data_IF_137444571190
#
_entry.id   IF_137444571190
#
_cell.length_a   1.000
_cell.length_b   1.000
_cell.length_c   1.000
_cell.angle_alpha   90.00
_cell.angle_beta   90.00
_cell.angle_gamma   90.00
#
_symmetry.space_group_name_H-M   'P 1'
#
loop_
_entity.id
_entity.type
_entity.pdbx_description
1 polymer ?
#
# COMPACT_ATOMS: atom_id res chain seq x y z
N UNK A 1 -18.58 6.78 5.99
CA UNK A 1 -18.92 5.38 5.47
C UNK A 1 -19.23 5.80 3.69
N UNK A 2 -20.62 6.77 3.92
CA UNK A 2 -21.07 6.51 2.34
C UNK A 2 -19.91 7.55 1.43
N UNK A 3 -18.71 7.97 1.62
CA UNK A 3 -17.99 8.30 0.64
C UNK A 3 -16.89 7.35 0.51
N UNK A 4 -16.92 6.02 1.12
CA UNK A 4 -15.90 5.23 0.53
C UNK A 4 -17.06 4.53 -0.42
N UNK A 5 -18.25 4.03 -0.32
CA UNK A 5 -18.97 3.05 -1.95
C UNK A 5 -18.43 3.58 -3.18
N UNK A 6 -18.18 4.68 -3.60
CA UNK A 6 -18.11 4.83 -4.96
C UNK A 6 -15.92 4.38 -5.13
N UNK A 7 -15.63 4.88 -3.97
CA UNK A 7 -14.14 4.18 -4.11
C UNK A 7 -13.67 2.71 -3.99
N UNK A 8 -14.61 2.31 -3.34
CA UNK A 8 -15.00 0.88 -3.25
C UNK A 8 -15.27 0.06 -4.41
N UNK A 9 -16.64 0.38 -4.91
CA UNK A 9 -16.53 0.10 -6.65
C UNK A 9 -15.94 0.35 -7.63
N UNK A 10 -15.14 1.47 -7.57
CA UNK A 10 -14.14 1.81 -8.99
C UNK A 10 -13.07 1.04 -8.58
N UNK A 11 -12.39 0.75 -7.33
CA UNK A 11 -11.14 0.18 -7.30
C UNK A 11 -11.42 -1.82 -7.41
N UNK A 12 -12.75 -1.95 -7.05
CA UNK A 12 -13.33 -3.75 -7.34
C UNK A 12 -13.19 -3.69 -8.88
N UNK A 13 -14.09 -2.83 -9.34
CA UNK A 13 -13.98 -3.13 -10.80
C UNK A 13 -12.92 -3.37 -11.29
N UNK A 14 -11.82 -1.96 -11.07
CA UNK A 14 -10.44 -2.16 -11.81
C UNK A 14 -9.73 -3.51 -12.04
N UNK A 15 -9.81 -4.21 -10.72
CA UNK A 15 -8.93 -5.15 -10.15
C UNK A 15 -10.04 -6.65 -11.13
N UNK A 16 -11.01 -6.72 -11.06
CA UNK A 16 -11.63 -8.00 -11.87
C UNK A 16 -11.88 -7.61 -13.20
N UNK A 17 -11.28 -6.42 -13.53
CA UNK A 17 -11.05 -5.84 -15.23
C UNK A 17 -9.86 -6.72 -15.42
N UNK A 18 -8.63 -6.40 -14.90
CA UNK A 18 -7.48 -7.17 -14.83
C UNK A 18 -7.72 -8.84 -14.52
N UNK A 19 -8.21 -9.56 -13.59
CA UNK A 19 -8.58 -10.69 -13.57
C UNK A 19 -8.90 -11.63 -14.91
N UNK A 20 -10.03 -10.60 -15.29
CA UNK A 20 -10.79 -11.38 -16.75
C UNK A 20 -10.17 -11.12 -17.85
N UNK A 21 -8.67 -10.06 -17.72
CA UNK A 21 -7.80 -10.35 -18.56
C UNK A 21 -6.37 -11.23 -18.58
N UNK A 22 -6.40 -11.58 -17.60
CA UNK A 22 -5.27 -12.67 -17.10
C UNK A 22 -5.96 -13.86 -17.37
N UNK A 23 -7.40 -14.28 -17.26
CA UNK A 23 -8.23 -15.66 -17.03
C UNK A 23 -8.20 -15.76 -18.74
N UNK A 24 -8.76 -14.58 -19.41
CA UNK A 24 -8.52 -14.76 -21.15
C UNK A 24 -7.08 -14.97 -21.91
N UNK A 25 -6.35 -14.14 -21.79
CA UNK A 25 -5.13 -14.37 -21.92
C UNK A 25 -4.41 -16.02 -21.77
N UNK A 26 -4.92 -17.20 -20.75
CA UNK A 26 -4.98 -18.13 -20.62
C UNK A 26 -5.51 -18.89 -21.84
N UNK A 27 -6.80 -18.57 -22.10
CA UNK A 27 -7.09 -19.84 -22.96
C UNK A 27 -7.01 -19.93 -24.40
N UNK A 28 -5.88 -19.07 -24.84
CA UNK A 28 -5.64 -19.15 -26.30
C UNK A 28 -4.73 -20.83 -26.77
N UNK A 29 -4.81 -21.90 -25.56
CA UNK A 29 -4.74 -23.01 -25.50
C UNK A 29 -5.34 -24.14 -25.39
N UNK A 30 -6.28 -24.08 -26.47
CA UNK A 30 -6.84 -25.18 -26.71
C UNK A 30 -8.07 -26.14 -25.72
N UNK A 31 -7.74 -25.94 -24.49
CA UNK A 31 -8.00 -26.95 -23.23
C UNK A 31 -8.43 -26.14 -22.72
N UNK A 32 -9.93 -26.05 -22.04
CA UNK A 32 -10.70 -25.49 -20.92
C UNK A 32 -9.73 -25.62 -19.60
N UNK A 33 -8.15 -25.16 -19.73
CA UNK A 33 -7.89 -25.05 -18.19
C UNK A 33 -8.41 -24.04 -17.08
N UNK A 34 -8.91 -24.73 -15.62
CA UNK A 34 -9.00 -24.11 -14.73
C UNK A 34 -7.74 -23.10 -14.84
N UNK A 35 -7.96 -22.02 -14.50
CA UNK A 35 -6.73 -21.24 -13.77
C UNK A 35 -6.88 -20.45 -12.27
N UNK A 36 -5.77 -20.92 -11.65
CA UNK A 36 -5.51 -20.30 -10.14
C UNK A 36 -5.05 -19.08 -10.15
N UNK A 37 -5.52 -18.16 -9.59
CA UNK A 37 -4.90 -17.01 -9.06
C UNK A 37 -5.03 -16.27 -8.01
N UNK A 38 -3.40 -16.27 -7.14
CA UNK A 38 -3.33 -16.05 -6.00
C UNK A 38 -3.67 -14.20 -5.72
N UNK A 39 -4.73 -14.08 -5.56
CA UNK A 39 -6.10 -12.93 -5.03
C UNK A 39 -4.88 -11.25 -4.22
N UNK A 40 -4.22 -12.23 -3.83
CA UNK A 40 -3.60 -11.31 -2.25
C UNK A 40 -2.38 -10.12 -2.74
N UNK A 41 -2.14 -9.82 -3.47
CA UNK A 41 -1.46 -8.80 -3.94
C UNK A 41 -2.24 -7.98 -4.46
N UNK A 42 -4.00 -7.94 -5.35
CA UNK A 42 -4.67 -7.06 -5.43
C UNK A 42 -5.45 -7.12 -4.29
N UNK A 43 -6.14 -7.92 -3.70
CA UNK A 43 -6.55 -7.26 -2.20
C UNK A 43 -5.94 -5.91 -1.45
N UNK A 44 -4.45 -6.61 -1.19
CA UNK A 44 -3.11 -5.62 -0.68
C UNK A 44 -3.52 -4.33 -1.40
N UNK A 45 -3.69 -3.97 -2.65
CA UNK A 45 -3.75 -2.90 -3.50
C UNK A 45 -5.02 -2.02 -3.50
N UNK A 46 -5.74 -2.84 -4.02
CA UNK A 46 -7.28 -2.18 -3.62
C UNK A 46 -7.32 -1.67 -2.53
N UNK A 47 -7.14 -2.16 -0.96
CA UNK A 47 -7.46 -1.57 0.09
C UNK A 47 -6.44 0.00 0.18
N UNK A 48 -5.22 -0.51 -0.29
CA UNK A 48 -4.46 0.43 -0.36
C UNK A 48 -5.39 2.08 -1.54
N UNK A 49 -6.09 1.29 -2.27
CA UNK A 49 -6.42 2.39 -3.67
C UNK A 49 -7.51 3.22 -2.48
N UNK A 50 -8.32 2.44 -2.06
CA UNK A 50 -9.86 2.96 -1.40
C UNK A 50 -9.27 4.24 -0.32
N UNK A 51 -8.48 3.31 0.26
CA UNK A 51 -7.95 4.38 1.42
C UNK A 51 -7.50 5.93 0.96
N UNK A 52 -6.57 5.71 -0.31
CA UNK A 52 -6.17 6.72 -0.75
C UNK A 52 -6.87 7.42 -1.65
N UNK A 53 -7.92 7.21 -2.39
CA UNK A 53 -9.14 7.98 -2.52
C UNK A 53 -9.78 8.48 -1.76
N UNK A 54 -9.91 8.19 -0.44
CA UNK A 54 -10.89 8.32 0.59
C UNK A 54 -10.27 9.24 1.19
N UNK A 55 -9.37 9.09 1.75
CA UNK A 55 -8.66 10.17 2.98
C UNK A 55 -7.74 11.14 2.27
N UNK A 56 -7.18 10.71 0.88
CA UNK A 56 -6.30 12.05 0.09
C UNK A 56 -6.98 12.59 -1.15
N UNK A 57 -8.19 11.80 -1.32
CA UNK A 57 -9.03 12.85 -2.63
C UNK A 57 -7.92 12.97 -3.94
N UNK A 58 -7.62 14.12 -4.12
CA UNK A 58 -6.94 14.62 -5.34
C UNK A 58 -5.47 14.22 -4.85
N UNK A 59 -5.27 14.06 -3.99
CA UNK A 59 -3.53 13.58 -3.59
C UNK A 59 -3.66 11.73 -3.24
N UNK A 60 -4.68 11.25 -4.08
CA UNK A 60 -4.03 10.27 -3.54
C UNK A 60 -2.73 8.94 -4.28
N UNK A 61 -2.43 10.00 -4.72
CA UNK A 61 -1.29 9.06 -5.29
C UNK A 61 0.18 9.10 -3.88
N UNK A 62 -0.25 10.96 -3.55
CA UNK A 62 0.67 10.80 -2.61
C UNK A 62 0.29 10.13 -1.48
N UNK A 63 -0.90 9.86 -0.87
CA UNK A 63 -1.61 8.81 -0.02
C UNK A 63 -1.11 7.41 -0.23
N UNK A 64 -0.63 6.71 -1.51
CA UNK A 64 -0.38 5.71 -2.00
C UNK A 64 1.02 5.22 -1.55
N UNK A 65 1.74 6.82 -1.66
CA UNK A 65 3.15 6.39 -1.27
C UNK A 65 3.54 6.22 0.49
N UNK A 66 2.36 7.33 0.96
CA UNK A 66 2.57 7.29 2.71
C UNK A 66 2.34 5.51 2.93
N UNK A 67 0.79 4.99 2.38
CA UNK A 67 1.04 3.66 2.64
C UNK A 67 2.02 2.66 2.27
N UNK A 68 2.70 2.35 1.47
CA UNK A 68 4.25 2.18 1.09
C UNK A 68 4.93 2.00 2.16
N UNK A 69 5.31 3.53 2.69
CA UNK A 69 6.03 3.52 3.77
C UNK A 69 5.70 3.05 5.11
N UNK A 70 4.53 3.24 5.20
CA UNK A 70 3.66 2.12 6.29
C UNK A 70 3.88 1.04 6.89
N UNK A 71 3.83 0.45 5.58
CA UNK A 71 3.85 -1.05 5.18
C UNK A 71 5.52 -1.42 5.83
N UNK A 72 6.47 -0.73 4.87
CA UNK A 72 7.84 -1.24 5.29
C UNK A 72 8.19 -0.50 6.60
N UNK A 73 7.60 0.31 7.66
CA UNK A 73 8.03 0.79 8.80
C UNK A 73 7.39 -0.49 9.97
N UNK A 74 6.26 -0.80 9.47
CA UNK A 74 5.65 -1.74 10.07
C UNK A 74 6.77 -3.14 10.18
N UNK A 75 7.13 -3.57 9.03
CA UNK A 75 8.11 -4.60 8.67
C UNK A 75 9.23 -4.34 9.93
N UNK A 76 9.76 -3.30 9.61
CA UNK A 76 10.94 -2.46 10.63
C UNK A 76 11.14 -3.11 11.91
N UNK A 77 9.86 -2.37 12.42
CA UNK A 77 8.98 -2.26 13.92
C UNK A 77 8.82 -3.99 14.23
N UNK A 78 8.47 -4.93 13.47
CA UNK A 78 8.06 -6.24 14.02
C UNK A 78 9.32 -7.03 14.15
N UNK A 79 10.62 -6.63 13.39
CA UNK A 79 11.70 -7.27 13.11
C UNK A 79 12.61 -6.37 14.55
N UNK A 80 12.30 -5.11 14.60
CA UNK A 80 12.66 -5.02 15.77
C UNK A 80 12.37 -5.43 17.18
N UNK A 81 11.39 -5.44 17.20
CA UNK A 81 10.17 -6.11 18.48
C UNK A 81 10.55 -7.67 18.68
N UNK A 82 11.28 -8.18 17.43
CA UNK A 82 11.23 -9.66 17.41
C UNK A 82 13.14 -10.01 18.46
N UNK A 83 13.67 -8.88 18.50
CA UNK A 83 14.91 -8.18 18.96
C UNK A 83 14.63 -8.13 20.60
N UNK A 84 15.66 -8.99 21.34
CA UNK A 84 16.00 -8.55 22.97
C UNK A 84 15.55 -6.91 22.75
N UNK A 85 15.21 -6.45 23.76
CA UNK A 85 14.93 -5.08 24.10
C UNK A 85 16.15 -4.74 24.72
N UNK A 86 16.81 -3.43 23.71
CA UNK A 86 18.35 -3.15 24.38
C UNK A 86 17.32 -1.26 24.75
N UNK A 87 17.75 -0.80 25.85
CA UNK A 87 17.03 0.68 26.07
C UNK A 87 17.98 0.97 25.12
N UNK A 88 17.69 2.35 24.70
CA UNK A 88 18.29 3.18 23.62
C UNK A 88 18.73 2.94 22.17
N UNK A 89 18.71 1.16 22.05
CA UNK A 89 18.98 0.73 20.51
C UNK A 89 18.41 1.83 19.46
N UNK A 90 16.92 1.87 19.32
CA UNK A 90 16.88 3.26 18.76
C UNK A 90 16.94 3.89 17.81
N UNK A 91 18.34 4.63 19.29
CA UNK A 91 18.97 5.84 18.50
C UNK A 91 20.50 5.51 17.68
N UNK A 92 20.65 3.99 17.94
CA UNK A 92 22.04 3.55 17.35
C UNK A 92 21.90 3.49 15.92
N UNK A 93 23.08 4.27 15.34
CA UNK A 93 22.73 4.35 13.88
C UNK A 93 22.74 2.88 12.86
N UNK A 94 21.76 1.99 13.08
CA UNK A 94 21.42 0.76 12.23
C UNK A 94 20.83 1.22 11.08
N UNK A 95 21.03 0.12 10.15
CA UNK A 95 20.35 0.12 9.05
C UNK A 95 19.16 0.10 9.13
N UNK A 96 19.06 -0.36 10.15
CA UNK A 96 17.06 -0.23 10.18
C UNK A 96 16.24 1.02 10.96
N UNK A 97 17.32 1.32 11.84
CA UNK A 97 16.98 2.88 12.13
C UNK A 97 16.94 3.61 11.39
N UNK A 98 18.07 4.02 10.81
CA UNK A 98 18.37 4.83 9.38
C UNK A 98 17.46 4.63 8.60
N UNK A 99 17.17 3.49 8.59
CA UNK A 99 15.95 3.24 7.00
C UNK A 99 14.16 3.96 7.63
N UNK A 100 13.93 3.69 9.08
CA UNK A 100 12.67 4.00 9.21
C UNK A 100 13.25 5.70 9.50
N UNK A 101 13.99 5.94 9.91
CA UNK A 101 13.95 7.62 9.78
C UNK A 101 14.19 8.09 8.72
N UNK A 102 13.88 8.31 7.54
CA UNK A 102 14.34 8.35 6.21
C UNK A 102 12.81 8.18 5.70
N UNK A 103 12.47 7.00 5.79
CA UNK A 103 10.46 6.53 5.85
C UNK A 103 10.00 8.09 6.26
N UNK A 104 9.91 7.99 8.04
CA UNK A 104 9.48 8.93 8.43
C UNK A 104 9.35 10.17 8.14
N UNK A 105 10.43 11.14 7.42
CA UNK A 105 10.76 12.22 6.84
C UNK A 105 10.37 12.32 5.87
N UNK A 106 10.03 11.03 4.88
CA UNK A 106 9.43 11.46 3.32
C UNK A 106 8.23 11.41 3.81
N UNK A 107 7.23 10.29 4.01
CA UNK A 107 5.91 10.31 5.17
C UNK A 107 5.79 12.04 5.65
N UNK A 108 6.65 12.71 6.27
CA UNK A 108 6.58 14.13 6.99
C UNK A 108 6.22 15.48 5.39
N UNK A 109 7.28 14.92 4.50
CA UNK A 109 7.44 15.70 3.54
C UNK A 109 5.99 15.88 2.72
N UNK A 110 5.98 14.67 2.25
CA UNK A 110 4.44 14.58 1.68
C UNK A 110 3.45 14.73 2.19
N UNK A 111 3.26 14.82 3.60
CA UNK A 111 2.09 15.06 4.17
C UNK A 111 1.54 16.64 4.47
N UNK A 112 3.08 17.00 4.89
CA UNK A 112 3.04 18.58 4.60
C UNK A 112 2.77 19.36 3.55
N UNK A 113 2.92 18.71 2.08
CA UNK A 113 2.70 18.83 0.60
C UNK A 113 1.47 18.96 0.72
N UNK A 114 0.45 17.89 1.01
CA UNK A 114 -0.79 18.01 0.72
C UNK A 114 -1.80 18.76 1.85
N UNK A 115 -1.07 19.07 3.02
CA UNK A 115 -1.85 19.90 3.70
C UNK A 115 -1.31 21.43 3.03
N UNK A 116 -0.54 21.55 2.65
CA UNK A 116 -0.13 23.31 1.93
C UNK A 116 -0.90 23.36 0.42
N UNK A 117 -1.65 21.99 -0.42
CA UNK A 117 -2.20 21.97 -1.46
C UNK A 117 -3.81 22.56 -0.86
N UNK A 118 -3.81 22.15 0.29
CA UNK A 118 -5.22 22.56 0.84
C UNK A 118 -5.47 23.93 1.61
N UNK A 119 -4.53 24.24 2.04
CA UNK A 119 -4.75 26.09 2.28
C UNK A 119 -4.57 27.18 1.17
#
# INVERSE_FOLDING_TARGET
IKIMVPAFHQSCSEVVGEWDKLVSDHKGSGSSSSCEVDVWPWLVSMTADVISRTAFGSSYKEGQRIFELQAELAKLIIQAFRKAFIPGYRFLPTKGNRRMKAAAREIQVILRGIINKRL
#
